data_IF_203835284190
#
_entry.id   IF_203835284190
#
_cell.length_a   1.000
_cell.length_b   1.000
_cell.length_c   1.000
_cell.angle_alpha   90.00
_cell.angle_beta   90.00
_cell.angle_gamma   90.00
#
_symmetry.space_group_name_H-M   'P 1'
#
loop_
_entity.id
_entity.type
_entity.pdbx_description
1 polymer ?
#
# COMPACT_ATOMS: atom_id res chain seq x y z
N UNK A 1 -24.93 33.63 7.97
CA UNK A 1 -23.77 33.21 7.94
C UNK A 1 -22.68 33.91 8.66
N UNK A 2 -21.57 33.42 8.98
CA UNK A 2 -20.90 33.19 9.97
C UNK A 2 -19.33 34.70 9.80
N UNK A 3 -19.71 35.45 10.64
CA UNK A 3 -19.25 36.56 10.80
C UNK A 3 -17.33 35.84 10.40
N UNK A 4 -16.71 35.95 9.53
CA UNK A 4 -15.47 35.76 9.50
C UNK A 4 -14.29 36.05 10.49
N UNK A 5 -14.01 35.76 11.38
CA UNK A 5 -13.16 36.19 12.02
C UNK A 5 -11.68 35.56 11.42
N UNK A 6 -11.06 37.31 11.38
CA UNK A 6 -9.33 36.91 10.39
C UNK A 6 -9.56 35.49 10.18
N UNK A 7 -8.35 35.01 9.55
CA UNK A 7 -7.90 34.08 9.32
C UNK A 7 -6.55 34.11 10.06
N UNK A 8 -6.18 32.59 11.08
CA UNK A 8 -4.94 33.64 11.59
C UNK A 8 -3.60 33.79 10.62
N UNK A 9 -2.43 34.04 11.09
CA UNK A 9 -1.35 34.96 10.05
C UNK A 9 -0.19 33.54 10.73
N UNK A 10 -0.58 32.23 10.66
CA UNK A 10 0.05 30.85 10.74
C UNK A 10 0.37 29.94 9.49
N UNK A 11 1.32 29.14 9.59
CA UNK A 11 1.90 28.58 8.79
C UNK A 11 1.07 27.20 8.37
N UNK A 12 1.37 26.64 7.15
CA UNK A 12 0.75 25.26 6.89
C UNK A 12 1.50 24.06 7.06
N UNK A 13 1.04 23.12 7.55
CA UNK A 13 1.57 21.87 7.38
C UNK A 13 1.16 21.09 6.54
N UNK A 14 1.71 19.91 5.96
CA UNK A 14 1.45 19.19 5.16
C UNK A 14 2.24 17.69 5.61
N UNK A 15 1.87 16.64 6.07
CA UNK A 15 2.47 15.76 6.37
C UNK A 15 2.15 14.44 5.73
N UNK A 16 3.56 13.92 4.97
CA UNK A 16 3.30 13.05 3.79
C UNK A 16 3.86 11.80 3.97
N UNK A 17 3.85 10.71 3.32
CA UNK A 17 4.77 9.45 2.79
C UNK A 17 6.13 9.87 2.64
N UNK A 18 7.25 9.55 3.03
CA UNK A 18 8.34 10.17 2.51
C UNK A 18 8.72 10.10 0.97
N UNK A 19 8.31 9.20 0.59
CA UNK A 19 7.94 8.74 -0.98
C UNK A 19 7.39 10.10 -2.09
N UNK A 20 6.71 10.43 -1.22
CA UNK A 20 5.32 11.96 -1.97
C UNK A 20 6.05 13.30 -1.56
N UNK A 21 6.82 13.51 -0.46
CA UNK A 21 8.10 14.67 -0.85
C UNK A 21 8.42 15.46 -1.87
N UNK A 22 8.80 14.85 -2.77
CA UNK A 22 9.15 15.49 -4.06
C UNK A 22 7.87 15.62 -5.10
N UNK A 23 7.24 14.46 -5.01
CA UNK A 23 5.70 15.14 -5.68
C UNK A 23 4.67 16.09 -5.32
N UNK A 24 4.78 16.40 -4.12
CA UNK A 24 3.96 17.49 -3.18
C UNK A 24 4.88 18.94 -3.52
N UNK A 25 6.29 18.94 -3.33
CA UNK A 25 6.62 20.02 -3.79
C UNK A 25 6.64 20.47 -5.28
N UNK A 26 6.78 19.31 -6.60
CA UNK A 26 6.39 19.66 -7.81
C UNK A 26 5.14 19.93 -7.92
N UNK A 27 3.75 19.79 -7.43
CA UNK A 27 2.27 19.88 -7.78
C UNK A 27 2.31 21.60 -7.03
N UNK A 28 2.99 21.45 -5.78
CA UNK A 28 2.94 22.79 -5.48
C UNK A 28 3.58 23.97 -5.91
N UNK A 29 4.52 23.80 -6.83
CA UNK A 29 5.28 24.18 -7.55
C UNK A 29 4.43 24.78 -9.05
N UNK A 30 3.89 23.77 -9.37
CA UNK A 30 2.65 23.89 -10.23
C UNK A 30 1.51 24.81 -9.96
N UNK A 31 0.96 24.51 -8.96
CA UNK A 31 0.20 25.02 -8.69
C UNK A 31 0.31 26.65 -8.01
N UNK A 32 1.35 27.35 -7.46
CA UNK A 32 1.16 28.36 -7.17
C UNK A 32 2.38 29.04 -8.04
N UNK A 33 1.79 30.49 -8.42
CA UNK A 33 2.36 31.35 -8.87
C UNK A 33 3.75 31.70 -8.34
N UNK A 34 4.75 31.78 -8.97
CA UNK A 34 6.45 32.16 -8.84
C UNK A 34 6.31 33.27 -7.19
N UNK A 35 6.40 33.08 -6.15
CA UNK A 35 6.63 34.08 -4.91
C UNK A 35 5.28 34.10 -4.18
N UNK A 36 4.40 33.64 -4.32
CA UNK A 36 3.00 33.91 -3.96
C UNK A 36 3.37 32.98 -2.40
N UNK A 37 3.87 32.07 -2.09
CA UNK A 37 4.55 31.49 -1.34
C UNK A 37 5.80 30.86 -0.91
N UNK A 38 6.34 30.40 -0.04
CA UNK A 38 7.31 29.74 0.18
C UNK A 38 6.94 28.30 0.74
N UNK A 39 7.98 27.52 0.45
CA UNK A 39 7.83 26.42 0.17
C UNK A 39 8.85 25.45 0.85
N UNK A 40 8.74 24.91 2.15
CA UNK A 40 9.78 23.93 2.84
C UNK A 40 9.71 22.72 2.68
N UNK A 41 10.90 22.13 2.35
CA UNK A 41 11.14 20.68 3.45
C UNK A 41 11.43 20.83 4.49
N UNK A 42 10.86 20.08 5.47
CA UNK A 42 11.79 19.70 6.83
C UNK A 42 12.89 18.52 6.35
N UNK A 43 13.94 18.81 7.20
CA UNK A 43 15.14 17.96 7.57
C UNK A 43 14.85 16.29 7.76
N UNK A 44 15.85 15.67 7.20
CA UNK A 44 15.64 14.04 8.02
C UNK A 44 16.19 14.03 9.31
N UNK A 45 17.04 14.73 10.00
CA UNK A 45 17.60 14.69 11.07
C UNK A 45 16.52 15.37 11.90
N UNK A 46 16.45 15.14 13.17
CA UNK A 46 16.08 15.71 14.21
C UNK A 46 16.55 16.90 14.64
N UNK A 47 18.28 16.85 14.89
CA UNK A 47 19.23 18.14 15.33
C UNK A 47 19.13 19.32 13.94
N UNK A 48 19.25 18.80 12.70
CA UNK A 48 18.91 19.54 11.58
C UNK A 48 17.24 20.38 11.57
N UNK A 49 16.54 19.53 11.62
CA UNK A 49 14.78 20.52 12.54
C UNK A 49 14.89 21.45 13.42
N UNK A 50 15.77 21.11 14.44
CA UNK A 50 15.93 22.01 15.64
C UNK A 50 16.21 23.79 14.89
N UNK A 51 17.68 23.08 14.24
CA UNK A 51 18.54 23.91 13.91
C UNK A 51 17.43 25.19 12.59
N UNK A 52 16.75 23.98 11.90
CA UNK A 52 15.80 25.01 10.54
C UNK A 52 14.83 25.88 11.05
N UNK A 53 14.01 25.79 12.38
CA UNK A 53 12.92 26.64 13.28
C UNK A 53 14.19 27.74 14.03
N UNK A 54 15.10 27.21 14.55
CA UNK A 54 16.16 28.63 15.13
C UNK A 54 17.11 29.15 15.03
N UNK A 55 17.92 28.80 14.14
CA UNK A 55 18.91 29.43 12.98
C UNK A 55 18.33 30.64 12.72
N UNK A 56 18.85 31.82 13.05
CA UNK A 56 18.20 33.17 12.40
C UNK A 56 18.88 33.34 10.86
N UNK A 57 19.81 32.59 10.70
CA UNK A 57 20.49 32.79 9.08
C UNK A 57 19.87 31.91 8.32
N UNK A 58 18.65 31.16 8.95
CA UNK A 58 18.16 29.46 8.30
C UNK A 58 17.24 30.35 7.20
N UNK A 59 16.71 29.49 6.05
CA UNK A 59 15.66 29.84 5.05
C UNK A 59 14.09 30.37 6.03
N UNK A 60 13.94 29.32 7.26
CA UNK A 60 12.93 29.71 7.59
C UNK A 60 12.76 31.30 8.55
N UNK A 61 13.83 31.26 8.82
CA UNK A 61 13.61 32.54 9.84
C UNK A 61 14.02 34.03 8.80
N UNK A 62 14.49 33.88 7.92
CA UNK A 62 14.98 34.73 6.43
C UNK A 62 13.97 35.16 5.38
N UNK A 63 12.72 33.92 5.04
CA UNK A 63 11.94 33.93 4.79
C UNK A 63 11.21 35.63 4.59
N UNK A 64 10.95 36.23 3.60
CA UNK A 64 10.33 37.56 3.70
C UNK A 64 8.53 37.50 3.52
N UNK A 65 7.94 36.29 3.06
CA UNK A 65 6.95 35.82 3.07
C UNK A 65 6.26 35.59 4.65
N UNK A 66 4.78 36.00 4.71
CA UNK A 66 3.89 36.55 5.71
C UNK A 66 4.16 34.66 6.28
N UNK A 67 3.79 34.60 7.17
CA UNK A 67 3.20 33.41 8.22
C UNK A 67 2.32 32.29 7.31
N UNK A 68 1.34 32.93 6.83
CA UNK A 68 -0.05 32.32 5.95
C UNK A 68 0.65 32.07 4.81
N UNK A 69 1.38 32.83 4.14
CA UNK A 69 2.18 32.55 3.12
C UNK A 69 3.02 30.97 2.95
N UNK A 70 3.45 30.54 4.07
CA UNK A 70 4.32 29.97 4.03
C UNK A 70 4.08 28.10 4.36
N UNK A 71 4.47 27.61 3.98
CA UNK A 71 4.22 25.80 4.11
C UNK A 71 5.30 24.99 3.82
N UNK A 72 5.22 24.33 4.42
CA UNK A 72 6.18 22.92 5.66
C UNK A 72 5.68 21.61 5.47
N UNK A 73 6.41 21.12 4.29
CA UNK A 73 6.84 19.34 4.21
C UNK A 73 6.93 18.70 4.96
N UNK A 74 6.75 17.89 5.62
CA UNK A 74 6.94 16.71 6.65
C UNK A 74 7.19 15.45 6.32
N UNK A 75 7.91 14.70 6.30
CA UNK A 75 8.12 13.24 6.09
C UNK A 75 7.15 12.45 7.39
N UNK A 76 5.96 11.36 7.20
CA UNK A 76 6.10 10.61 8.39
C UNK A 76 6.82 10.07 9.03
N UNK A 77 7.90 9.58 8.49
CA UNK A 77 8.96 8.87 9.73
C UNK A 77 9.32 10.50 10.49
N UNK A 78 9.30 11.17 10.25
CA UNK A 78 10.22 12.38 10.67
C UNK A 78 9.34 12.75 11.95
N UNK A 79 7.60 12.95 11.37
CA UNK A 79 6.95 13.40 12.16
C UNK A 79 7.01 12.12 13.55
N UNK A 80 7.08 11.05 13.39
CA UNK A 80 7.36 9.86 14.19
C UNK A 80 8.48 10.41 15.32
N UNK A 81 9.33 10.53 14.52
CA UNK A 81 10.51 10.77 15.49
C UNK A 81 10.48 11.75 16.27
N UNK A 82 10.04 12.75 15.96
CA UNK A 82 9.41 14.04 16.69
C UNK A 82 8.75 13.41 17.88
N UNK A 83 7.46 13.15 17.53
CA UNK A 83 6.44 12.70 18.62
C UNK A 83 7.23 11.43 19.33
N UNK A 84 8.33 11.07 19.19
CA UNK A 84 8.35 9.94 20.33
C UNK A 84 9.80 10.47 21.14
N UNK A 85 10.30 11.92 20.77
CA UNK A 85 10.90 12.84 21.72
C UNK A 85 10.27 14.03 22.69
N UNK A 86 9.27 14.16 22.21
CA UNK A 86 8.02 14.46 22.69
C UNK A 86 7.64 13.69 24.21
N UNK A 87 7.40 12.55 23.80
CA UNK A 87 7.17 11.45 24.70
C UNK A 87 7.92 11.29 25.99
N UNK A 88 8.93 11.08 25.40
CA UNK A 88 10.45 10.78 26.65
C UNK A 88 10.16 12.25 27.31
N UNK A 89 9.99 13.17 26.59
CA UNK A 89 10.31 14.87 27.07
C UNK A 89 8.80 14.86 28.16
N UNK A 90 7.80 14.21 28.03
CA UNK A 90 6.16 14.26 28.55
C UNK A 90 6.09 13.12 29.45
N UNK A 91 7.08 12.34 29.30
CA UNK A 91 6.94 11.29 30.69
C UNK A 91 5.92 10.13 30.00
N UNK A 92 5.58 9.79 28.54
CA UNK A 92 4.94 8.92 27.96
C UNK A 92 3.69 8.99 27.41
N UNK A 93 2.70 10.04 27.88
CA UNK A 93 1.41 9.65 27.41
C UNK A 93 1.03 11.56 26.87
N UNK A 94 0.29 10.93 26.01
CA UNK A 94 0.14 13.10 25.50
C UNK A 94 -1.09 13.27 25.42
N UNK A 95 -2.04 12.28 26.14
CA UNK A 95 -3.48 13.13 26.73
C UNK A 95 -3.28 13.72 27.84
N UNK A 96 -3.49 14.95 27.81
CA UNK A 96 -3.49 16.12 29.21
C UNK A 96 -2.43 17.13 29.10
N UNK A 97 -2.94 18.70 29.82
CA UNK A 97 -2.20 19.70 30.15
C UNK A 97 -0.84 19.11 31.11
N UNK A 98 0.04 18.22 30.58
CA UNK A 98 1.05 18.11 30.82
C UNK A 98 2.36 19.50 30.75
N UNK A 99 2.91 20.12 31.58
CA UNK A 99 4.13 20.84 31.31
C UNK A 99 5.15 20.28 31.19
N UNK A 100 5.38 20.92 29.84
CA UNK A 100 6.57 20.34 28.93
C UNK A 100 8.14 20.37 29.41
N UNK A 101 8.69 19.46 29.97
CA UNK A 101 9.49 19.25 30.59
C UNK A 101 11.22 19.31 29.99
N UNK A 102 10.99 20.19 28.53
CA UNK A 102 12.11 20.25 27.87
C UNK A 102 12.04 21.32 27.35
N UNK A 103 13.12 22.77 26.71
CA UNK A 103 12.86 23.62 26.08
C UNK A 103 12.98 23.60 24.59
N UNK A 104 13.45 22.29 24.15
CA UNK A 104 13.44 21.57 23.15
C UNK A 104 12.73 21.54 21.87
N UNK A 105 11.22 21.47 22.99
CA UNK A 105 10.08 20.86 22.15
C UNK A 105 9.44 22.52 21.28
N UNK A 106 9.87 23.59 21.91
CA UNK A 106 9.59 24.88 21.07
C UNK A 106 10.73 24.65 19.36
N UNK A 107 11.56 24.06 19.34
CA UNK A 107 12.35 24.17 18.39
C UNK A 107 12.07 22.86 17.37
N UNK A 108 10.81 22.52 18.16
CA UNK A 108 10.15 20.96 16.76
C UNK A 108 9.02 21.56 15.92
N UNK A 109 8.16 21.03 15.43
CA UNK A 109 7.19 21.32 14.60
C UNK A 109 5.88 21.56 15.75
N UNK A 110 6.16 21.01 16.64
CA UNK A 110 5.30 20.99 17.76
C UNK A 110 4.76 22.58 18.83
N UNK A 111 6.20 23.18 18.45
CA UNK A 111 6.17 24.57 19.17
C UNK A 111 6.06 26.19 17.97
N UNK A 112 5.28 25.51 17.30
CA UNK A 112 4.46 26.50 16.17
C UNK A 112 3.28 26.31 16.35
N UNK A 113 2.62 27.31 16.42
CA UNK A 113 1.03 27.21 16.08
C UNK A 113 1.12 27.68 14.32
N UNK A 114 0.03 26.77 14.38
CA UNK A 114 -0.19 26.05 12.49
C UNK A 114 -1.89 26.49 12.11
N UNK A 115 -1.90 27.09 11.20
CA UNK A 115 -3.41 27.55 10.21
C UNK A 115 -4.12 26.47 9.90
N UNK A 116 -3.19 25.47 9.12
CA UNK A 116 -3.80 24.50 8.90
C UNK A 116 -2.49 22.79 8.88
N UNK A 117 -3.58 21.78 9.03
CA UNK A 117 -2.12 20.90 8.97
C UNK A 117 -2.85 19.46 8.31
N UNK A 118 -2.21 18.89 7.46
CA UNK A 118 -2.87 18.13 6.41
C UNK A 118 -2.08 16.64 6.28
N UNK A 119 -2.82 15.80 6.79
CA UNK A 119 -2.27 14.60 6.75
C UNK A 119 -2.59 13.56 5.57
N UNK A 120 -1.58 13.41 4.87
CA UNK A 120 -1.76 12.44 3.80
C UNK A 120 -1.84 10.70 4.16
N UNK A 121 -2.31 9.95 3.05
CA UNK A 121 -2.27 8.86 4.32
C UNK A 121 -2.74 8.49 5.36
N UNK A 122 -3.57 8.81 6.03
CA UNK A 122 -4.22 8.96 7.46
C UNK A 122 -4.60 7.72 7.49
N UNK A 123 -4.73 6.27 6.25
CA UNK A 123 -4.66 4.81 6.80
C UNK A 123 -3.33 4.51 7.14
N UNK A 124 -2.09 5.18 7.59
CA UNK A 124 -0.99 4.80 7.80
C UNK A 124 -1.10 5.29 9.28
N UNK A 125 -2.15 5.64 10.22
CA UNK A 125 -2.45 6.24 11.07
C UNK A 125 -3.38 5.29 12.15
N UNK A 126 -3.76 4.39 11.64
CA UNK A 126 -4.51 3.24 12.02
C UNK A 126 -4.04 2.18 13.10
N UNK A 127 -4.49 2.61 14.15
CA UNK A 127 -4.31 1.31 15.12
C UNK A 127 -3.82 1.76 16.68
N UNK A 128 -3.92 0.73 17.86
CA UNK A 128 -2.94 1.43 19.11
C UNK A 128 -1.69 1.61 19.11
N UNK A 129 -0.86 1.00 17.90
CA UNK A 129 0.61 1.60 17.40
C UNK A 129 0.95 2.89 17.46
N UNK A 130 2.34 2.90 17.23
CA UNK A 130 3.60 4.42 16.70
C UNK A 130 2.56 5.28 16.37
N UNK A 131 1.22 4.95 15.89
CA UNK A 131 0.44 6.27 15.44
C UNK A 131 -0.73 6.25 15.75
N UNK A 132 -0.97 6.06 16.98
CA UNK A 132 -2.28 6.54 17.84
C UNK A 132 -2.27 7.96 18.28
N UNK A 133 -1.56 8.58 17.76
CA UNK A 133 -0.72 10.03 18.73
C UNK A 133 -1.16 10.80 18.03
N UNK A 134 -1.33 10.88 16.64
CA UNK A 134 -1.73 11.77 15.54
C UNK A 134 -3.41 11.97 15.71
N UNK A 135 -4.33 11.61 16.73
CA UNK A 135 -5.60 11.75 16.84
C UNK A 135 -5.63 12.78 17.40
N UNK A 136 -4.92 13.63 18.19
CA UNK A 136 -5.14 15.37 18.73
C UNK A 136 -5.09 15.68 17.15
N UNK A 137 -4.21 15.82 16.23
CA UNK A 137 -4.14 16.66 14.80
C UNK A 137 -5.13 16.28 14.16
N UNK A 138 -5.85 15.49 14.30
CA UNK A 138 -7.04 15.00 13.36
C UNK A 138 -8.38 15.13 13.85
N UNK A 139 -8.39 15.78 15.49
CA UNK A 139 -9.84 16.75 15.78
C UNK A 139 -11.08 15.41 15.76
N UNK A 140 -10.54 14.35 15.79
CA UNK A 140 -11.68 13.47 15.64
C UNK A 140 -11.70 12.47 16.70
N UNK A 141 -12.20 12.98 17.72
CA UNK A 141 -12.38 12.21 18.90
C UNK A 141 -12.97 10.86 19.02
N UNK A 142 -14.03 10.71 17.78
CA UNK A 142 -14.96 10.01 17.73
C UNK A 142 -14.71 8.18 17.26
N UNK A 143 -13.58 8.42 16.74
CA UNK A 143 -13.13 7.24 16.27
C UNK A 143 -12.23 7.50 15.98
N UNK A 144 -11.12 8.24 16.42
CA UNK A 144 -9.67 7.93 17.03
C UNK A 144 -9.56 7.60 18.40
N UNK A 145 -8.44 7.18 19.04
CA UNK A 145 -8.36 6.95 20.67
C UNK A 145 -9.75 6.01 20.72
N UNK A 146 -9.93 6.63 22.38
CA UNK A 146 -10.69 5.74 23.38
C UNK A 146 -12.01 5.26 22.74
N UNK A 147 -12.90 6.35 22.35
CA UNK A 147 -14.00 6.33 21.87
C UNK A 147 -14.21 5.24 20.71
N UNK A 148 -13.68 5.18 19.78
CA UNK A 148 -13.59 4.19 18.64
C UNK A 148 -13.29 3.53 19.27
N UNK A 149 -12.19 3.22 19.74
CA UNK A 149 -12.09 1.55 20.32
C UNK A 149 -13.19 1.06 20.99
N UNK A 150 -13.81 1.66 21.58
CA UNK A 150 -15.20 1.39 22.28
C UNK A 150 -16.55 1.02 21.63
N UNK A 151 -16.26 2.26 20.46
CA UNK A 151 -17.36 1.89 19.39
C UNK A 151 -17.19 0.55 18.73
N UNK A 152 -15.83 0.16 18.59
CA UNK A 152 -15.23 -1.30 17.31
C UNK A 152 -15.66 -2.47 18.77
N UNK A 153 -15.43 -2.28 19.95
CA UNK A 153 -15.56 -3.42 20.85
C UNK A 153 -17.26 -3.90 20.64
N UNK A 154 -18.05 -2.47 20.83
CA UNK A 154 -19.36 -2.70 20.88
C UNK A 154 -19.50 -3.73 19.69
N UNK A 155 -19.89 -3.32 18.65
CA UNK A 155 -20.38 -4.07 17.31
C UNK A 155 -19.44 -5.49 16.98
N UNK A 156 -18.47 -5.54 17.41
CA UNK A 156 -17.89 -6.55 17.51
C UNK A 156 -18.39 -8.03 18.67
N UNK A 157 -19.04 -7.30 19.72
CA UNK A 157 -19.61 -8.04 20.74
C UNK A 157 -20.89 -8.74 19.97
N UNK A 158 -21.72 -7.36 19.38
CA UNK A 158 -22.72 -7.55 18.68
C UNK A 158 -22.63 -8.82 17.74
N UNK A 159 -21.65 -8.88 16.97
CA UNK A 159 -21.52 -9.44 15.43
C UNK A 159 -21.09 -10.65 16.51
N UNK A 160 -20.27 -11.19 17.49
CA UNK A 160 -20.00 -12.18 18.04
C UNK A 160 -21.64 -12.75 18.74
N UNK A 161 -22.15 -11.78 19.38
CA UNK A 161 -23.50 -12.33 19.57
C UNK A 161 -24.15 -13.59 18.64
N UNK A 162 -24.71 -12.49 17.71
CA UNK A 162 -25.25 -12.89 16.52
C UNK A 162 -24.32 -14.05 15.75
N UNK A 163 -23.29 -15.03 15.58
CA UNK A 163 -22.69 -15.77 15.55
C UNK A 163 -22.89 -16.55 16.68
N UNK A 164 -23.25 -16.69 17.40
CA UNK A 164 -23.34 -17.42 18.81
C UNK A 164 -24.75 -18.21 18.53
N UNK A 165 -25.62 -17.08 18.41
CA UNK A 165 -27.05 -17.42 17.92
C UNK A 165 -27.32 -18.34 16.88
N UNK A 166 -26.31 -18.75 15.88
CA UNK A 166 -26.47 -19.12 14.76
C UNK A 166 -26.33 -20.43 14.79
N UNK A 167 -27.19 -21.69 14.72
CA UNK A 167 -27.68 -22.92 14.13
C UNK A 167 -26.02 -23.56 13.42
N UNK A 168 -25.82 -24.70 13.66
CA UNK A 168 -24.41 -25.60 13.52
C UNK A 168 -25.02 -25.78 11.49
N UNK A 169 -26.47 -25.95 10.97
CA UNK A 169 -26.45 -25.58 9.69
C UNK A 169 -26.42 -24.78 8.89
N UNK A 170 -26.98 -23.17 9.52
CA UNK A 170 -26.41 -21.51 9.35
C UNK A 170 -24.96 -21.43 8.98
N UNK A 171 -24.16 -22.17 9.75
CA UNK A 171 -22.84 -22.13 10.00
C UNK A 171 -22.03 -22.97 8.79
N UNK A 172 -22.25 -24.01 8.53
CA UNK A 172 -21.81 -24.52 7.47
C UNK A 172 -22.67 -24.17 6.34
N UNK A 173 -23.94 -24.13 6.08
CA UNK A 173 -24.45 -22.81 4.86
C UNK A 173 -23.79 -21.46 4.77
N UNK A 174 -23.04 -20.84 5.48
CA UNK A 174 -22.46 -19.47 5.74
C UNK A 174 -20.46 -20.02 4.95
N UNK A 175 -20.16 -20.66 5.71
CA UNK A 175 -19.10 -21.82 4.99
C UNK A 175 -18.78 -21.82 4.05
N UNK A 176 -19.89 -22.69 3.76
CA UNK A 176 -20.09 -23.32 1.72
C UNK A 176 -20.40 -22.13 1.09
N UNK A 177 -21.01 -21.18 1.50
CA UNK A 177 -21.04 -20.11 0.66
C UNK A 177 -19.64 -19.38 0.80
N UNK A 178 -18.90 -19.13 1.38
CA UNK A 178 -17.74 -18.47 1.50
C UNK A 178 -16.43 -19.43 1.03
N UNK A 179 -16.53 -20.42 0.76
CA UNK A 179 -16.01 -21.17 -0.51
C UNK A 179 -16.65 -21.36 -1.85
N UNK A 180 -17.73 -21.20 -1.75
CA UNK A 180 -18.14 -20.77 -3.23
C UNK A 180 -17.87 -19.85 -4.03
N UNK A 181 -17.86 -18.31 -3.00
CA UNK A 181 -17.64 -17.11 -3.61
C UNK A 181 -15.75 -17.05 -3.39
N UNK A 182 -15.05 -17.58 -2.73
CA UNK A 182 -13.97 -17.87 -3.14
C UNK A 182 -12.68 -18.62 -4.43
N UNK A 183 -14.26 -18.68 -5.01
CA UNK A 183 -14.02 -20.18 -6.10
C UNK A 183 -14.32 -19.19 -7.25
N UNK A 184 -15.25 -18.07 -7.28
CA UNK A 184 -15.70 -17.25 -8.00
C UNK A 184 -16.64 -17.62 -8.62
N UNK A 185 -17.50 -18.65 -7.85
CA UNK A 185 -19.11 -19.08 -8.41
C UNK A 185 -20.15 -17.36 -8.01
N UNK A 186 -20.72 -17.85 -8.77
CA UNK A 186 -22.46 -16.95 -8.63
C UNK A 186 -22.55 -17.52 -6.81
N UNK A 187 -22.76 -16.43 -6.27
CA UNK A 187 -23.52 -16.94 -5.06
C UNK A 187 -24.80 -16.45 -4.49
N UNK A 188 -25.90 -16.68 -4.58
CA UNK A 188 -27.45 -16.40 -4.40
C UNK A 188 -27.10 -15.44 -2.91
N UNK A 189 -28.20 -14.98 -3.11
CA UNK A 189 -28.28 -14.09 -1.33
C UNK A 189 -28.85 -15.21 -0.33
N UNK A 190 -28.30 -16.61 0.06
CA UNK A 190 -28.80 -17.21 1.03
C UNK A 190 -29.56 -16.52 2.23
N UNK A 191 -30.90 -17.14 3.12
CA UNK A 191 -31.14 -16.53 4.28
C UNK A 191 -30.09 -16.94 5.46
N UNK A 192 -28.85 -17.49 4.87
CA UNK A 192 -28.21 -17.97 6.04
C UNK A 192 -26.98 -16.78 6.85
N UNK A 193 -27.33 -17.19 7.87
CA UNK A 193 -26.30 -15.76 8.91
C UNK A 193 -26.96 -14.13 8.79
N UNK A 194 -27.88 -14.03 8.13
CA UNK A 194 -29.13 -12.71 8.29
C UNK A 194 -28.84 -11.77 9.16
N UNK A 195 -28.77 -12.35 10.19
CA UNK A 195 -28.94 -12.15 12.03
C UNK A 195 -27.34 -11.09 12.32
N UNK A 196 -25.77 -12.03 11.43
CA UNK A 196 -25.20 -11.16 11.34
C UNK A 196 -24.54 -10.44 10.65
N UNK A 197 -25.60 -10.47 9.15
CA UNK A 197 -24.98 -9.48 8.48
C UNK A 197 -25.61 -8.34 8.68
N UNK A 198 -27.28 -8.24 9.48
CA UNK A 198 -28.17 -7.10 9.94
C UNK A 198 -26.92 -6.30 11.08
N UNK A 199 -26.70 -7.23 12.27
CA UNK A 199 -25.63 -6.24 13.04
C UNK A 199 -24.38 -5.72 12.26
N UNK A 200 -23.68 -6.06 11.51
CA UNK A 200 -22.47 -5.90 10.33
C UNK A 200 -23.50 -4.39 9.62
N UNK A 201 -24.54 -4.51 8.90
CA UNK A 201 -25.19 -3.40 8.51
C UNK A 201 -25.42 -2.48 9.57
N UNK A 202 -26.27 -2.64 10.61
CA UNK A 202 -26.18 -1.44 11.69
C UNK A 202 -25.09 -0.75 12.04
N UNK A 203 -24.14 -1.77 12.76
CA UNK A 203 -22.65 -1.08 12.47
C UNK A 203 -22.20 0.04 11.20
N UNK A 204 -21.99 -0.08 10.13
CA UNK A 204 -21.93 0.65 9.06
C UNK A 204 -22.85 1.56 8.90
N UNK A 205 -24.04 1.13 9.28
CA UNK A 205 -25.16 2.63 9.63
C UNK A 205 -24.40 3.60 10.53
N UNK A 206 -24.08 3.45 11.76
CA UNK A 206 -23.97 3.93 12.85
C UNK A 206 -22.42 5.12 12.39
N UNK A 207 -21.50 4.27 11.43
CA UNK A 207 -20.52 4.69 11.31
C UNK A 207 -21.07 5.86 10.41
N UNK A 208 -21.38 5.25 9.32
CA UNK A 208 -21.76 6.20 8.30
C UNK A 208 -22.41 7.55 8.54
N UNK A 209 -23.55 7.49 9.80
CA UNK A 209 -24.11 8.63 10.50
C UNK A 209 -23.33 9.56 10.83
N UNK A 210 -22.39 9.37 11.58
CA UNK A 210 -21.45 10.07 12.27
C UNK A 210 -20.41 10.18 11.51
N UNK A 211 -19.98 9.72 9.96
CA UNK A 211 -18.69 10.32 9.19
C UNK A 211 -19.40 11.14 7.87
N UNK A 212 -20.47 11.03 7.61
CA UNK A 212 -20.95 11.40 6.54
C UNK A 212 -21.21 13.29 6.64
N UNK A 213 -20.91 14.24 7.47
CA UNK A 213 -20.58 15.45 7.71
C UNK A 213 -19.24 15.82 7.53
N UNK A 214 -18.04 14.81 7.89
CA UNK A 214 -17.01 14.99 7.87
C UNK A 214 -16.31 14.64 6.60
N UNK A 215 -16.65 13.37 5.93
CA UNK A 215 -16.04 12.97 4.67
C UNK A 215 -16.79 13.01 3.25
N UNK A 216 -15.79 13.39 2.39
CA UNK A 216 -16.66 13.78 1.46
C UNK A 216 -15.23 12.75 0.54
N UNK A 217 -16.76 11.65 -0.24
CA UNK A 217 -15.83 10.29 -1.01
C UNK A 217 -16.65 10.47 -2.41
N UNK A 218 -15.84 9.92 -3.36
CA UNK A 218 -15.97 10.56 -4.88
C UNK A 218 -15.51 9.15 -5.15
N UNK A 219 -16.37 8.26 -6.20
CA UNK A 219 -16.03 7.52 -6.89
C UNK A 219 -15.83 6.97 -8.28
N UNK A 220 -16.06 6.15 -9.22
CA UNK A 220 -15.75 6.53 -10.44
C UNK A 220 -16.87 6.64 -11.38
N UNK A 221 -17.89 6.46 -10.28
CA UNK A 221 -19.71 6.56 -10.96
C UNK A 221 -19.56 7.85 -10.71
N UNK A 222 -19.24 8.99 -9.52
CA UNK A 222 -19.47 9.79 -9.27
C UNK A 222 -19.47 11.21 -10.45
N UNK A 223 -20.12 12.27 -10.71
CA UNK A 223 -20.35 12.81 -11.76
C UNK A 223 -20.20 14.47 -11.65
N UNK A 224 -19.38 15.26 -12.46
CA UNK A 224 -19.55 16.44 -11.75
C UNK A 224 -21.16 17.36 -12.09
N UNK A 225 -20.70 18.98 -12.11
CA UNK A 225 -21.87 19.51 -12.57
C UNK A 225 -22.76 18.94 -13.21
N UNK A 226 -22.39 19.01 -14.27
CA UNK A 226 -23.30 18.60 -15.53
C UNK A 226 -23.98 17.09 -15.79
N UNK A 227 -23.59 16.41 -14.72
CA UNK A 227 -24.05 15.32 -14.62
C UNK A 227 -23.13 14.04 -15.69
N UNK A 228 -21.93 14.27 -16.12
CA UNK A 228 -20.46 14.00 -16.76
C UNK A 228 -19.98 12.79 -15.85
N UNK A 229 -20.16 11.96 -15.95
CA UNK A 229 -19.05 11.00 -14.97
C UNK A 229 -17.29 11.88 -15.48
N UNK A 230 -16.80 12.18 -14.26
CA UNK A 230 -15.59 12.36 -13.35
C UNK A 230 -14.39 12.05 -14.39
N UNK A 231 -14.83 10.53 -14.50
CA UNK A 231 -13.70 9.79 -15.03
C UNK A 231 -14.19 9.17 -16.27
N UNK A 232 -14.85 9.81 -17.44
CA UNK A 232 -15.25 9.83 -18.80
C UNK A 232 -13.91 9.53 -19.76
N UNK A 233 -12.93 10.17 -19.13
CA UNK A 233 -11.72 9.77 -20.24
C UNK A 233 -11.09 8.40 -19.65
N UNK A 234 -11.20 7.62 -18.87
CA UNK A 234 -10.17 6.85 -18.66
C UNK A 234 -10.99 5.22 -19.32
N UNK A 235 -10.25 4.52 -19.85
CA UNK A 235 -10.73 3.78 -20.36
C UNK A 235 -11.07 2.25 -19.23
N UNK A 236 -11.96 1.47 -19.66
CA UNK A 236 -12.47 0.90 -18.73
C UNK A 236 -11.55 -0.06 -18.27
N UNK A 237 -11.78 -0.50 -17.18
CA UNK A 237 -10.82 -1.75 -16.01
C UNK A 237 -11.52 -3.22 -17.04
N UNK A 238 -10.73 -4.30 -17.19
CA UNK A 238 -11.23 -5.43 -17.28
C UNK A 238 -10.39 -6.26 -16.31
N UNK A 239 -10.96 -7.15 -15.57
CA UNK A 239 -10.10 -7.87 -14.68
C UNK A 239 -9.70 -9.57 -15.23
N UNK A 240 -8.61 -10.17 -15.23
CA UNK A 240 -8.61 -11.26 -15.53
C UNK A 240 -7.99 -12.58 -14.58
N UNK A 241 -9.07 -13.39 -13.95
CA UNK A 241 -9.03 -13.96 -13.03
C UNK A 241 -7.78 -15.18 -13.87
N UNK A 242 -6.81 -15.61 -13.59
CA UNK A 242 -6.13 -17.40 -14.11
C UNK A 242 -5.94 -18.06 -12.93
N UNK A 243 -6.63 -18.87 -12.50
CA UNK A 243 -6.88 -20.06 -11.85
C UNK A 243 -5.76 -21.18 -12.22
N UNK A 244 -5.00 -21.20 -11.47
CA UNK A 244 -3.60 -22.23 -11.49
C UNK A 244 -3.90 -23.56 -10.56
N UNK A 245 -3.53 -24.78 -11.15
CA UNK A 245 -3.09 -26.13 -10.40
C UNK A 245 -1.83 -26.10 -10.57
N UNK A 246 -1.26 -26.10 -8.68
CA UNK A 246 -0.35 -26.47 -8.58
C UNK A 246 0.53 -27.94 -8.99
N UNK A 247 1.81 -27.74 -9.30
CA UNK A 247 2.26 -29.10 -9.71
C UNK A 247 1.91 -29.93 -8.54
N UNK A 248 1.97 -31.21 -8.95
CA UNK A 248 2.31 -32.70 -7.81
C UNK A 248 3.64 -32.27 -6.51
N UNK A 249 4.82 -31.90 -7.20
CA UNK A 249 5.95 -31.51 -6.61
C UNK A 249 5.91 -30.11 -5.54
N UNK A 250 4.58 -28.88 -6.15
CA UNK A 250 4.69 -28.09 -5.21
C UNK A 250 3.21 -28.36 -3.97
N UNK A 251 2.91 -29.32 -4.64
CA UNK A 251 1.79 -29.81 -3.49
C UNK A 251 2.34 -30.83 -2.45
N UNK A 252 3.62 -31.68 -2.74
CA UNK A 252 4.58 -31.96 -1.90
C UNK A 252 5.74 -31.14 -0.84
N UNK A 253 5.93 -29.82 -1.58
CA UNK A 253 6.92 -29.41 -0.49
C UNK A 253 5.73 -28.65 -0.10
N UNK A 254 4.53 -28.07 -0.35
CA UNK A 254 3.86 -27.55 0.50
C UNK A 254 3.33 -28.26 1.73
N UNK A 255 3.60 -29.79 1.55
CA UNK A 255 3.12 -30.73 2.76
C UNK A 255 4.29 -30.63 3.41
N UNK A 256 5.69 -30.64 2.94
CA UNK A 256 6.59 -30.60 4.19
C UNK A 256 6.80 -29.65 4.84
N UNK A 257 6.11 -28.34 4.21
CA UNK A 257 5.97 -27.18 5.13
C UNK A 257 5.10 -27.05 6.33
N UNK A 258 3.80 -28.00 6.30
CA UNK A 258 2.89 -28.11 7.02
C UNK A 258 3.38 -29.11 7.97
N UNK A 259 3.85 -30.27 8.06
CA UNK A 259 4.57 -31.38 8.57
C UNK A 259 5.52 -30.85 9.34
N UNK A 260 6.99 -29.95 9.44
CA UNK A 260 7.76 -29.25 9.75
C UNK A 260 7.04 -28.32 11.12
N UNK A 261 5.78 -27.35 10.42
CA UNK A 261 5.27 -26.88 11.31
C UNK A 261 4.07 -27.79 12.35
N UNK A 262 3.43 -28.91 12.25
CA UNK A 262 3.31 -29.49 13.19
C UNK A 262 4.59 -30.58 14.21
N UNK A 263 5.38 -30.59 13.63
CA UNK A 263 6.73 -30.94 14.14
C UNK A 263 7.17 -30.26 15.30
N UNK A 264 7.24 -28.95 15.24
CA UNK A 264 7.70 -27.62 15.86
C UNK A 264 6.87 -27.58 17.07
N UNK A 265 5.01 -27.88 16.95
CA UNK A 265 4.54 -27.61 18.47
C UNK A 265 5.08 -28.46 19.38
N UNK A 266 6.13 -29.95 19.37
CA UNK A 266 6.47 -30.21 20.51
C UNK A 266 7.88 -29.30 21.28
N UNK A 267 7.86 -28.18 20.82
CA UNK A 267 8.72 -27.16 21.47
C UNK A 267 8.20 -25.78 21.52
N UNK A 268 7.23 -25.61 22.25
CA UNK A 268 6.63 -24.56 22.00
C UNK A 268 7.08 -23.24 22.88
N UNK A 269 8.16 -22.52 21.54
CA UNK A 269 7.79 -20.82 21.70
C UNK A 269 6.29 -20.43 22.26
N UNK A 270 5.85 -19.77 23.16
CA UNK A 270 4.82 -18.76 23.15
C UNK A 270 4.43 -18.04 21.86
N UNK A 271 4.77 -17.99 21.00
CA UNK A 271 4.75 -16.80 20.05
C UNK A 271 4.51 -18.05 18.66
N UNK A 272 4.30 -18.83 18.33
CA UNK A 272 3.36 -19.37 17.60
C UNK A 272 2.27 -18.16 17.39
N UNK A 273 2.51 -16.71 16.94
CA UNK A 273 1.39 -15.81 16.57
C UNK A 273 0.85 -16.18 14.85
N UNK A 274 -0.08 -16.32 14.79
CA UNK A 274 -0.74 -16.71 13.67
C UNK A 274 -0.44 -16.14 12.43
N UNK A 275 0.56 -14.88 12.86
CA UNK A 275 0.77 -13.55 11.81
C UNK A 275 1.58 -14.93 10.67
N UNK A 276 2.79 -15.77 11.64
CA UNK A 276 3.67 -16.42 11.07
C UNK A 276 3.09 -17.88 10.18
N UNK A 277 1.94 -18.49 10.36
CA UNK A 277 1.49 -19.52 10.26
C UNK A 277 1.46 -19.44 8.66
N UNK A 278 0.57 -18.62 8.28
CA UNK A 278 0.90 -18.46 6.26
C UNK A 278 1.88 -18.16 5.59
N UNK A 279 2.70 -17.54 6.39
CA UNK A 279 3.90 -16.70 5.36
C UNK A 279 4.48 -17.90 4.56
N UNK A 280 4.93 -18.60 5.42
CA UNK A 280 5.66 -19.96 4.58
C UNK A 280 4.94 -20.29 3.39
N UNK A 281 3.45 -20.73 3.74
CA UNK A 281 2.60 -21.59 2.83
C UNK A 281 2.82 -20.23 1.61
N UNK A 282 2.41 -19.32 1.98
CA UNK A 282 2.29 -18.22 0.65
C UNK A 282 3.19 -17.79 -0.29
N UNK A 283 4.35 -18.04 0.51
CA UNK A 283 5.93 -17.69 -0.29
C UNK A 283 6.31 -19.02 -0.67
N UNK A 284 5.69 -20.16 -0.26
CA UNK A 284 6.30 -21.40 -0.99
C UNK A 284 5.59 -21.89 -2.45
N UNK A 285 4.16 -20.79 -2.41
CA UNK A 285 3.36 -21.23 -3.77
C UNK A 285 4.14 -20.33 -4.19
N UNK A 286 4.85 -19.57 -4.17
CA UNK A 286 5.06 -18.42 -5.37
C UNK A 286 6.88 -18.99 -5.87
N UNK A 287 7.52 -19.37 -4.42
CA UNK A 287 8.87 -20.25 -5.03
C UNK A 287 8.99 -20.90 -3.58
N UNK A 288 9.22 -22.17 -3.81
CA UNK A 288 9.67 -23.26 -2.19
C UNK A 288 10.93 -22.65 -1.92
N UNK A 289 11.48 -22.67 -0.76
CA UNK A 289 12.80 -23.24 0.10
C UNK A 289 12.68 -23.70 1.12
N UNK A 290 13.41 -24.29 1.44
CA UNK A 290 14.06 -24.78 2.64
C UNK A 290 14.07 -23.73 4.00
N UNK A 291 13.60 -23.75 4.83
CA UNK A 291 13.61 -22.88 6.20
C UNK A 291 14.78 -22.20 6.09
N UNK A 292 16.06 -22.57 6.09
CA UNK A 292 17.29 -21.89 6.49
C UNK A 292 17.90 -22.05 4.90
N UNK A 293 17.72 -21.66 3.95
CA UNK A 293 17.78 -21.31 2.79
C UNK A 293 17.52 -19.92 2.37
N UNK A 294 18.83 -19.33 1.39
CA UNK A 294 18.31 -18.10 0.67
C UNK A 294 17.10 -18.27 -0.32
N UNK A 295 16.40 -17.20 -0.71
CA UNK A 295 15.93 -17.55 -2.17
C UNK A 295 16.68 -17.50 -3.49
N UNK A 296 16.56 -18.82 -3.88
CA UNK A 296 16.99 -18.43 -4.96
C UNK A 296 17.00 -17.72 -6.14
N UNK A 297 18.65 -17.20 -6.58
CA UNK A 297 19.00 -16.08 -7.69
C UNK A 297 19.56 -17.12 -8.57
N UNK A 298 19.34 -16.48 -9.66
CA UNK A 298 19.37 -17.16 -11.29
C UNK A 298 20.48 -16.57 -11.75
N UNK A 299 21.34 -16.94 -12.15
CA UNK A 299 22.26 -16.81 -13.99
C UNK A 299 21.17 -16.41 -14.78
N UNK A 300 21.99 -16.65 -16.14
CA UNK A 300 21.49 -16.09 -17.40
C UNK A 300 21.11 -17.34 -17.65
N UNK A 301 21.99 -18.54 -17.31
CA UNK A 301 21.77 -19.85 -17.80
C UNK A 301 20.46 -20.94 -17.28
N UNK A 302 20.15 -20.44 -16.19
CA UNK A 302 19.13 -20.36 -14.89
C UNK A 302 19.39 -21.51 -13.48
N UNK A 303 20.97 -21.68 -13.50
CA UNK A 303 21.78 -22.24 -12.32
C UNK A 303 21.48 -21.18 -10.88
N UNK A 304 21.42 -22.00 -9.86
CA UNK A 304 21.20 -21.24 -8.41
C UNK A 304 21.92 -22.30 -7.79
N UNK A 305 22.17 -21.95 -6.39
CA UNK A 305 22.91 -22.71 -5.49
C UNK A 305 21.77 -23.56 -4.88
N UNK A 306 20.18 -23.58 -5.34
CA UNK A 306 19.06 -24.91 -5.06
C UNK A 306 19.41 -25.66 -5.90
N UNK A 307 19.55 -25.30 -7.42
CA UNK A 307 19.87 -26.01 -8.25
C UNK A 307 19.65 -25.39 -9.60
N UNK A 308 18.92 -26.02 -10.88
CA UNK A 308 18.38 -25.42 -12.29
C UNK A 308 17.26 -25.27 -12.31
N UNK A 309 16.64 -23.88 -12.96
CA UNK A 309 15.23 -23.34 -12.76
C UNK A 309 14.45 -24.47 -13.24
N UNK A 310 14.44 -25.33 -14.07
CA UNK A 310 13.74 -25.69 -14.73
C UNK A 310 13.15 -27.51 -13.74
N UNK A 311 13.90 -27.49 -12.50
CA UNK A 311 13.84 -28.53 -11.80
C UNK A 311 12.95 -28.43 -10.32
N UNK A 312 13.50 -26.69 -10.19
CA UNK A 312 12.66 -26.26 -8.98
C UNK A 312 11.79 -24.83 -9.44
N UNK A 313 11.57 -25.22 -10.32
CA UNK A 313 10.36 -23.65 -10.82
C UNK A 313 8.92 -23.78 -10.61
N UNK A 314 8.10 -22.47 -9.82
CA UNK A 314 7.13 -22.91 -9.27
C UNK A 314 6.31 -22.22 -10.75
N UNK A 315 4.70 -23.13 -10.52
CA UNK A 315 3.78 -23.06 -11.77
C UNK A 315 3.48 -21.67 -11.79
N UNK A 316 3.57 -20.72 -10.70
CA UNK A 316 3.02 -19.51 -10.98
C UNK A 316 3.97 -18.65 -11.21
N UNK A 317 5.39 -18.72 -10.80
CA UNK A 317 6.78 -18.10 -11.50
C UNK A 317 6.84 -17.92 -12.75
N UNK A 318 6.72 -19.21 -13.26
CA UNK A 318 6.59 -19.92 -14.96
C UNK A 318 5.18 -19.03 -16.07
N UNK A 319 4.26 -19.18 -15.32
CA UNK A 319 3.11 -18.67 -15.99
C UNK A 319 3.20 -17.30 -15.88
N UNK A 320 3.64 -16.22 -15.09
CA UNK A 320 3.65 -14.91 -15.26
C UNK A 320 4.93 -14.58 -16.04
N UNK A 321 5.85 -15.32 -16.20
CA UNK A 321 7.07 -15.04 -16.95
C UNK A 321 6.37 -15.15 -18.43
N UNK A 322 5.53 -16.61 -18.40
CA UNK A 322 4.72 -16.76 -20.19
C UNK A 322 4.12 -15.76 -20.15
N UNK A 323 2.95 -15.03 -19.05
CA UNK A 323 2.34 -13.98 -19.55
C UNK A 323 2.85 -12.44 -19.75
N UNK A 324 4.29 -12.16 -19.44
CA UNK A 324 5.11 -11.18 -19.27
C UNK A 324 5.44 -11.32 -20.98
N UNK A 325 5.56 -12.58 -21.32
CA UNK A 325 6.24 -12.48 -22.83
C UNK A 325 5.22 -12.40 -23.74
N UNK A 326 3.81 -13.28 -23.76
CA UNK A 326 2.97 -12.87 -24.44
C UNK A 326 2.26 -11.50 -24.55
N UNK A 327 2.25 -10.69 -23.24
CA UNK A 327 1.81 -9.28 -23.24
C UNK A 327 2.61 -8.44 -23.85
N UNK A 328 3.75 -8.51 -24.00
CA UNK A 328 5.10 -7.72 -24.58
C UNK A 328 5.26 -7.59 -26.06
N UNK A 329 4.85 -9.16 -26.51
CA UNK A 329 4.83 -9.53 -27.95
C UNK A 329 4.05 -8.78 -28.92
N UNK A 330 3.10 -8.12 -28.55
CA UNK A 330 2.37 -7.22 -29.06
C UNK A 330 1.61 -6.76 -28.77
N UNK A 331 0.84 -5.08 -29.04
CA UNK A 331 0.25 -3.84 -28.31
C UNK A 331 -1.51 -4.47 -28.16
N UNK A 332 -1.65 -4.92 -28.95
CA UNK A 332 -3.11 -5.31 -29.58
C UNK A 332 -3.10 -6.89 -29.15
N UNK A 333 -2.30 -7.65 -28.84
CA UNK A 333 -2.97 -9.31 -28.31
C UNK A 333 -3.71 -9.31 -26.97
N UNK A 334 -4.35 -10.26 -27.49
CA UNK A 334 -5.60 -10.52 -26.85
C UNK A 334 -5.17 -11.01 -25.06
N UNK A 335 -5.48 -10.39 -23.92
CA UNK A 335 -5.26 -11.57 -22.82
C UNK A 335 -5.34 -13.16 -22.95
N UNK A 336 -4.67 -13.54 -22.17
CA UNK A 336 -4.80 -14.98 -22.20
C UNK A 336 -6.12 -15.55 -21.33
N UNK A 337 -6.25 -16.76 -21.42
CA UNK A 337 -7.98 -16.73 -20.97
C UNK A 337 -7.94 -18.65 -20.33
N UNK A 338 -8.82 -18.64 -19.25
CA UNK A 338 -9.11 -19.92 -18.99
C UNK A 338 -9.98 -20.59 -19.64
N UNK A 339 -9.43 -22.00 -19.96
CA UNK A 339 -10.21 -22.99 -20.87
C UNK A 339 -9.97 -24.19 -20.65
N UNK A 340 -10.87 -25.25 -19.66
CA UNK A 340 -11.00 -26.20 -19.86
C UNK A 340 -9.96 -26.38 -18.16
N UNK A 341 -9.79 -25.73 -17.46
CA UNK A 341 -8.53 -25.89 -16.42
C UNK A 341 -7.14 -25.07 -16.66
N UNK A 342 -6.77 -24.55 -18.21
CA UNK A 342 -5.37 -24.38 -18.82
C UNK A 342 -5.67 -22.80 -19.17
N UNK A 343 -4.22 -22.73 -19.31
CA UNK A 343 -4.52 -21.00 -19.47
C UNK A 343 -4.20 -20.91 -20.82
N UNK A 344 -4.73 -20.36 -21.75
CA UNK A 344 -4.80 -20.74 -23.31
C UNK A 344 -4.12 -19.35 -23.62
N UNK A 345 -3.05 -19.18 -24.24
CA UNK A 345 -2.40 -17.80 -25.18
C UNK A 345 -3.02 -17.88 -26.46
N UNK A 346 -3.93 -16.48 -26.45
CA UNK A 346 -4.19 -15.98 -28.17
C UNK A 346 -2.78 -16.06 -29.33
N UNK A 347 -3.12 -16.42 -30.23
CA UNK A 347 -2.01 -16.09 -31.44
C UNK A 347 -1.86 -14.50 -31.84
N UNK A 348 -0.42 -13.87 -31.39
CA UNK A 348 -0.50 -12.49 -32.19
C UNK A 348 -1.44 -12.16 -33.59
N UNK A 349 -1.50 -10.56 -33.48
CA UNK A 349 -2.63 -10.38 -34.86
C UNK A 349 -1.62 -10.56 -36.10
N UNK A 350 -1.65 -11.02 -37.34
CA UNK A 350 -0.87 -11.51 -38.48
C UNK A 350 -0.14 -9.81 -38.34
N UNK A 351 0.82 -10.00 -38.87
CA UNK A 351 1.96 -8.68 -39.20
C UNK A 351 2.13 -8.52 -40.85
N UNK A 352 2.00 -7.45 -41.37
CA UNK A 352 2.53 -7.02 -42.56
C UNK A 352 3.86 -7.48 -42.94
N UNK A 353 4.26 -7.88 -43.92
CA UNK A 353 5.74 -8.16 -44.50
C UNK A 353 6.41 -7.03 -44.07
N UNK A 354 7.63 -7.25 -43.41
CA UNK A 354 8.66 -6.18 -43.01
C UNK A 354 7.96 -5.52 -42.14
N UNK A 355 7.15 -5.23 -41.30
CA UNK A 355 6.45 -4.31 -40.22
C UNK A 355 7.35 -5.26 -39.18
N UNK A 356 7.22 -4.71 -38.00
CA UNK A 356 8.05 -5.48 -36.98
C UNK A 356 6.68 -4.58 -35.96
N UNK A 357 5.98 -5.97 -34.78
CA UNK A 357 5.01 -6.04 -33.81
C UNK A 357 5.46 -4.33 -33.12
N UNK A 358 3.66 -3.66 -32.93
CA UNK A 358 3.77 -2.61 -31.56
C UNK A 358 4.02 -3.06 -30.91
N UNK A 359 5.26 -2.24 -29.51
CA UNK A 359 5.25 -2.98 -28.23
C UNK A 359 5.69 -1.37 -27.61
N UNK A 360 4.57 -1.06 -27.28
CA UNK A 360 4.37 0.54 -26.23
C UNK A 360 4.09 -0.02 -25.23
N UNK A 361 3.30 -1.41 -24.72
CA UNK A 361 2.59 -1.77 -23.77
C UNK A 361 3.65 -1.61 -22.61
N UNK A 362 3.37 -1.24 -21.27
CA UNK A 362 3.83 -0.83 -20.05
C UNK A 362 3.31 -1.81 -19.14
N UNK A 363 3.92 -2.58 -18.35
CA UNK A 363 3.36 -3.72 -18.18
C UNK A 363 4.18 -3.66 -16.15
N UNK A 364 3.01 -3.74 -15.14
CA UNK A 364 3.55 -3.04 -13.78
C UNK A 364 2.99 -4.74 -13.12
N UNK A 365 4.26 -4.98 -12.15
CA UNK A 365 3.91 -6.70 -11.65
C UNK A 365 4.00 -6.05 -10.22
N UNK A 366 3.15 -6.30 -9.91
CA UNK A 366 2.94 -6.48 -7.86
C UNK A 366 3.65 -7.50 -7.46
N UNK A 367 3.99 -7.62 -6.58
CA UNK A 367 4.76 -8.95 -5.32
C UNK A 367 4.39 -8.06 -3.58
N UNK A 368 3.66 -9.57 -3.23
CA UNK A 368 3.59 -8.58 -1.62
C UNK A 368 4.93 -9.17 -0.98
N UNK A 369 5.87 -10.24 -1.05
CA UNK A 369 7.28 -10.09 -0.33
C UNK A 369 8.53 -9.61 -1.04
N UNK A 370 9.09 -8.51 -0.70
CA UNK A 370 9.77 -7.75 -0.99
C UNK A 370 11.40 -8.35 -0.91
N UNK A 371 11.66 -9.63 0.19
CA UNK A 371 12.56 -10.91 -0.33
C UNK A 371 12.44 -11.57 -1.24
N UNK A 372 11.54 -11.93 -2.22
CA UNK A 372 11.39 -12.43 -3.25
C UNK A 372 11.59 -11.81 -4.45
N UNK A 373 12.29 -10.02 -4.39
CA UNK A 373 11.90 -9.87 -5.58
C UNK A 373 13.40 -9.51 -6.59
N UNK A 374 14.51 -10.44 -5.79
CA UNK A 374 15.47 -10.29 -6.65
C UNK A 374 15.31 -12.22 -7.74
N UNK A 375 14.61 -12.93 -7.06
CA UNK A 375 14.44 -14.45 -7.60
C UNK A 375 13.24 -13.84 -8.78
N UNK A 376 12.66 -13.27 -8.58
CA UNK A 376 11.20 -12.92 -9.72
C UNK A 376 12.29 -11.97 -10.88
N UNK A 377 12.89 -11.16 -10.14
CA UNK A 377 14.13 -10.43 -11.16
C UNK A 377 14.95 -11.08 -12.08
N UNK A 378 15.59 -12.05 -11.14
CA UNK A 378 16.48 -13.07 -12.68
C UNK A 378 15.86 -13.97 -13.33
N UNK A 379 14.81 -14.49 -13.01
CA UNK A 379 13.74 -15.27 -13.41
C UNK A 379 13.21 -14.79 -15.09
N UNK A 380 12.83 -13.36 -14.75
CA UNK A 380 12.84 -12.56 -15.77
C UNK A 380 13.74 -12.32 -16.96
N UNK A 381 15.11 -11.98 -15.93
CA UNK A 381 15.82 -11.69 -17.05
C UNK A 381 16.45 -13.33 -17.49
N UNK A 382 16.43 -13.84 -17.07
CA UNK A 382 16.75 -15.23 -17.93
C UNK A 382 16.20 -15.92 -18.78
N UNK A 383 14.78 -15.17 -18.90
CA UNK A 383 13.84 -15.36 -19.96
C UNK A 383 13.55 -14.76 -21.05
N UNK A 384 14.82 -13.55 -20.91
CA UNK A 384 14.71 -12.44 -22.15
C UNK A 384 14.11 -11.10 -21.45
N UNK A 385 13.39 -11.29 -20.57
CA UNK A 385 12.56 -9.77 -20.08
C UNK A 385 13.67 -9.08 -19.45
N UNK A 386 13.30 -7.91 -19.78
CA UNK A 386 13.74 -6.60 -18.82
C UNK A 386 13.05 -6.39 -17.80
N UNK A 387 13.88 -5.95 -16.98
CA UNK A 387 13.19 -5.36 -15.69
C UNK A 387 13.14 -4.46 -14.67
N UNK A 388 12.66 -3.23 -14.62
CA UNK A 388 12.95 -2.11 -13.30
C UNK A 388 12.31 -2.76 -12.48
N UNK A 389 12.94 -2.50 -11.29
CA UNK A 389 12.56 -3.05 -9.71
C UNK A 389 12.74 -1.69 -8.99
N UNK A 390 11.32 -1.63 -8.06
CA UNK A 390 11.43 -0.87 -7.32
C UNK A 390 11.08 -1.11 -5.76
N UNK A 391 11.97 -1.50 -5.02
CA UNK A 391 12.04 -1.98 -3.64
C UNK A 391 12.66 -0.60 -2.50
N UNK A 392 12.56 -0.72 -0.92
CA UNK A 392 12.63 -0.19 -0.22
C UNK A 392 14.18 -0.32 0.30
N UNK A 393 14.98 -0.65 -0.79
CA UNK A 393 16.69 -0.43 -0.30
C UNK A 393 17.46 0.84 -1.92
N UNK A 394 16.47 1.38 -2.55
CA UNK A 394 17.02 2.29 -3.41
C UNK A 394 16.59 3.93 -2.74
N UNK A 395 17.55 4.46 -3.24
CA UNK A 395 17.54 5.64 -2.55
C UNK A 395 16.94 6.61 -3.15
N UNK A 396 16.54 8.15 -2.77
CA UNK A 396 15.30 8.96 -3.39
C UNK A 396 15.18 9.15 -5.01
N UNK A 397 16.72 9.43 -5.35
CA UNK A 397 17.09 9.67 -6.49
C UNK A 397 17.25 8.57 -7.23
N UNK A 398 17.82 7.53 -6.86
CA UNK A 398 17.48 5.84 -7.97
C UNK A 398 16.26 5.74 -8.03
N UNK A 399 14.98 6.20 -7.20
CA UNK A 399 13.76 5.59 -7.36
C UNK A 399 13.14 6.68 -7.91
N UNK A 400 13.60 7.71 -8.26
CA UNK A 400 12.79 8.65 -9.32
C UNK A 400 13.37 8.36 -10.47
N UNK A 401 14.47 8.20 -10.63
CA UNK A 401 15.23 7.37 -12.20
C UNK A 401 14.56 6.52 -13.08
N UNK A 402 14.43 5.45 -11.81
CA UNK A 402 13.42 4.17 -12.16
C UNK A 402 12.19 4.61 -12.76
N UNK A 403 11.37 5.15 -11.78
CA UNK A 403 10.40 6.18 -12.34
C UNK A 403 9.92 6.57 -13.82
N UNK A 404 11.39 7.87 -13.90
CA UNK A 404 11.67 8.39 -15.29
C UNK A 404 11.37 7.34 -15.94
N UNK A 405 12.20 6.35 -15.96
CA UNK A 405 13.11 5.18 -17.20
C UNK A 405 11.65 4.65 -17.64
N UNK A 406 10.95 4.19 -16.29
CA UNK A 406 9.57 3.01 -16.52
C UNK A 406 8.38 4.06 -17.33
N UNK A 407 8.10 5.17 -17.18
CA UNK A 407 7.35 6.14 -17.89
C UNK A 407 7.93 6.84 -19.04
N UNK A 408 9.13 7.44 -19.17
CA UNK A 408 9.39 8.15 -20.42
C UNK A 408 10.07 6.94 -21.77
N UNK A 409 10.96 6.32 -20.71
CA UNK A 409 11.54 5.51 -21.70
C UNK A 409 10.63 4.31 -22.75
N UNK A 410 11.12 3.82 -24.26
CA UNK A 410 10.16 2.85 -24.97
C UNK A 410 11.71 1.75 -24.49
N UNK A 411 12.44 1.87 -24.43
CA UNK A 411 13.41 0.50 -24.51
C UNK A 411 12.79 -0.51 -24.13
N UNK A 412 13.35 -1.22 -24.31
CA UNK A 412 12.67 -2.88 -23.92
C UNK A 412 12.37 -3.79 -22.64
N UNK A 413 13.38 -3.15 -22.02
CA UNK A 413 14.23 -3.28 -20.66
C UNK A 413 13.45 -2.16 -20.10
N UNK A 414 12.87 -1.24 -19.93
CA UNK A 414 11.82 -1.04 -19.24
C UNK A 414 10.60 -0.65 -19.46
N UNK A 415 10.39 -1.90 -19.90
CA UNK A 415 8.70 -1.69 -20.29
C UNK A 415 7.74 -2.96 -19.04
N UNK A 416 8.50 -3.35 -18.04
CA UNK A 416 8.30 -4.16 -17.04
C UNK A 416 8.65 -3.78 -15.74
N UNK A 417 7.67 -2.98 -15.10
CA UNK A 417 8.23 -2.75 -13.53
C UNK A 417 7.89 -3.60 -12.33
N UNK A 418 8.85 -4.20 -11.56
CA UNK A 418 8.40 -5.04 -10.34
C UNK A 418 8.21 -4.37 -8.95
N UNK A 419 7.23 -3.94 -8.41
CA UNK A 419 7.00 -3.52 -6.99
C UNK A 419 6.02 -4.54 -6.01
N UNK A 420 6.56 -3.91 -4.62
CA UNK A 420 6.20 -4.54 -4.09
C UNK A 420 5.57 -3.54 -2.93
N UNK A 421 4.25 -4.06 -2.11
CA UNK A 421 3.78 -3.29 -1.32
C UNK A 421 4.43 -2.01 -0.90
N UNK A 422 5.54 -1.93 -0.43
CA UNK A 422 6.77 -0.86 0.24
C UNK A 422 6.87 0.08 -1.30
N UNK A 423 6.90 -0.54 -2.45
CA UNK A 423 6.97 0.57 -3.77
C UNK A 423 5.92 1.13 -4.46
N UNK A 424 4.55 0.31 -3.86
CA UNK A 424 3.25 0.84 -4.82
C UNK A 424 2.71 1.72 -3.51
N UNK A 425 3.23 2.21 -3.01
CA UNK A 425 2.52 3.40 -2.01
C UNK A 425 2.95 4.63 -3.29
N UNK A 426 1.92 5.13 -4.02
CA UNK A 426 1.53 6.18 -4.60
C UNK A 426 2.45 6.74 -5.91
N UNK A 427 2.53 6.02 -6.56
CA UNK A 427 3.38 6.19 -8.32
C UNK A 427 2.68 6.71 -8.71
N UNK A 428 2.69 8.13 -9.25
CA UNK A 428 2.16 8.79 -10.56
C UNK A 428 2.80 7.87 -11.86
N UNK A 429 2.07 7.39 -12.58
CA UNK A 429 2.84 6.49 -13.97
C UNK A 429 2.71 6.54 -14.73
N UNK A 430 1.06 7.64 -14.96
CA UNK A 430 0.83 7.71 -16.27
C UNK A 430 1.87 9.07 -17.43
#
# INVERSE_FOLDING_TARGET
MGVMENVPDEPHLIVVPLSLVGQWMDELYRFFSRGAIDIFQLPSSLEDVKEFFSDPDGSWLQSQQKMINRVVICAHSMMTAQVFNMKKARGAFVGGERTVLSEDTEKLVFGLQWCTAWIDEAHLFRGPGRYHQYGPMCNHDEFVLSKGQLLERHFNREIRAAKRDMTEPEKAAVKSRNLRALRGDEVDEDDAGIAVRFAQYNAVKVVQGKLVPYLIRRTLTSVDFDRIPLNSKMPPITEHMLTIKLSDREMENLGLLIDEMKSSESRVPTNLSLENFFLPYRCGITMFKVSDEDWPIFDMAGNSKLGHYNDISSTKLDLVARLMLHLLSHDHIEHPTMVNGEVVFPSPPPLVFGQRAPQKRKILVYHEFSMMAMTIQTVFRMKGIGVLVLNGLLTKEQWELVIEDFVNSDAQEHRVLLFSSIGAVRLNLT
#
